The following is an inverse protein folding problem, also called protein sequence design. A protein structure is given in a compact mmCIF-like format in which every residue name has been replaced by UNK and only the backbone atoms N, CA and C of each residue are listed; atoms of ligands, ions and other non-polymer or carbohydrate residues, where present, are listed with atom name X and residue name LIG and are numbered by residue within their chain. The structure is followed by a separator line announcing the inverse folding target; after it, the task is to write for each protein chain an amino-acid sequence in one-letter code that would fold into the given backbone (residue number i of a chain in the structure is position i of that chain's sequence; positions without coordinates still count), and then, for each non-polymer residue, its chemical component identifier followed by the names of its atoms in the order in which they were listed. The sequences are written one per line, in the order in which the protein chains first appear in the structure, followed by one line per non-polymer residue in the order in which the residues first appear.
data_IF_733260825815
#
_entry.id   IF_733260825815
#
_cell.length_a   1.000
_cell.length_b   1.000
_cell.length_c   1.000
_cell.angle_alpha   90.00
_cell.angle_beta   90.00
_cell.angle_gamma   90.00
#
_symmetry.space_group_name_H-M   'P 1'
#
loop_
_entity.id
_entity.type
_entity.pdbx_description
1 polymer ?
#
# COMPACT_ATOMS: atom_id res chain seq x y z
N UNK A 1 -17.97 -68.36 1.27
CA UNK A 1 -19.17 -68.98 0.42
C UNK A 1 -18.90 -67.43 -0.38
N UNK A 2 -19.27 -67.54 -2.02
CA UNK A 2 -20.27 -66.57 -2.49
C UNK A 2 -20.18 -64.97 -2.96
N UNK A 3 -18.91 -64.72 -4.15
CA UNK A 3 -19.92 -64.67 -5.03
C UNK A 3 -19.68 -62.75 -5.25
N UNK A 4 -18.68 -62.13 -5.41
CA UNK A 4 -18.94 -61.78 -7.22
C UNK A 4 -19.67 -61.12 -7.90
N UNK A 5 -20.05 -59.62 -7.86
CA UNK A 5 -20.51 -59.17 -9.63
C UNK A 5 -19.96 -58.07 -9.87
N UNK A 6 -19.65 -58.20 -11.01
CA UNK A 6 -19.03 -57.01 -12.27
C UNK A 6 -19.70 -56.60 -12.47
N UNK A 7 -20.21 -55.24 -12.70
CA UNK A 7 -20.88 -54.61 -13.51
C UNK A 7 -20.19 -53.27 -14.40
N UNK A 8 -19.13 -53.49 -15.85
CA UNK A 8 -18.82 -52.70 -16.93
C UNK A 8 -19.89 -51.57 -17.38
N UNK A 9 -19.58 -50.37 -17.52
CA UNK A 9 -20.36 -49.46 -18.80
C UNK A 9 -19.64 -48.63 -18.31
N UNK A 10 -18.67 -48.50 -19.57
CA UNK A 10 -18.73 -48.03 -21.12
C UNK A 10 -18.95 -46.60 -21.17
N UNK A 11 -17.83 -46.20 -21.66
CA UNK A 11 -17.46 -45.24 -22.65
C UNK A 11 -18.52 -44.03 -23.32
N UNK A 12 -18.31 -43.03 -23.65
CA UNK A 12 -18.53 -41.99 -24.77
C UNK A 12 -17.48 -40.71 -25.17
N UNK A 13 -16.42 -40.69 -25.77
CA UNK A 13 -15.69 -40.09 -26.44
C UNK A 13 -16.48 -39.26 -27.14
N UNK A 14 -16.69 -37.88 -27.01
CA UNK A 14 -17.27 -37.16 -27.90
C UNK A 14 -16.04 -36.16 -28.82
N UNK A 15 -15.45 -36.97 -29.52
CA UNK A 15 -14.55 -35.90 -30.42
C UNK A 15 -15.39 -34.82 -31.30
N UNK A 16 -15.15 -33.43 -30.80
CA UNK A 16 -15.35 -32.45 -31.45
C UNK A 16 -14.27 -31.75 -33.00
N UNK A 17 -14.18 -32.47 -34.00
CA UNK A 17 -13.30 -31.25 -34.98
C UNK A 17 -13.53 -30.33 -35.29
N UNK A 18 -12.80 -29.62 -35.11
CA UNK A 18 -12.90 -28.20 -35.58
C UNK A 18 -12.45 -27.95 -36.92
N UNK A 19 -13.23 -27.56 -38.19
CA UNK A 19 -12.52 -27.68 -39.68
C UNK A 19 -12.23 -26.41 -39.66
N UNK A 20 -10.95 -25.87 -40.23
CA UNK A 20 -9.95 -25.07 -40.38
C UNK A 20 -10.52 -24.62 -41.88
N UNK A 21 -11.09 -23.88 -41.78
CA UNK A 21 -10.94 -23.17 -43.76
C UNK A 21 -10.31 -22.14 -43.97
N UNK A 22 -9.24 -22.63 -44.68
CA UNK A 22 -7.76 -21.44 -44.97
C UNK A 22 -8.12 -21.32 -46.43
N UNK A 23 -8.93 -19.85 -46.76
CA UNK A 23 -9.16 -19.18 -48.10
C UNK A 23 -7.60 -18.52 -48.39
N UNK A 24 -6.86 -18.81 -48.97
CA UNK A 24 -5.60 -18.05 -49.94
C UNK A 24 -6.34 -17.61 -51.11
N UNK A 25 -6.34 -16.19 -51.44
CA UNK A 25 -6.52 -15.43 -52.59
C UNK A 25 -5.50 -15.08 -52.69
N UNK A 26 -4.06 -14.68 -53.54
CA UNK A 26 -3.02 -14.19 -54.04
C UNK A 26 -3.95 -13.72 -55.30
N UNK A 27 -3.37 -11.96 -55.28
CA UNK A 27 -3.31 -11.46 -56.44
C UNK A 27 -2.16 -10.16 -56.19
N UNK A 28 -1.43 -10.53 -57.13
CA UNK A 28 -0.32 -9.90 -57.72
C UNK A 28 -1.06 -8.48 -58.36
N UNK A 29 -0.16 -7.46 -57.62
CA UNK A 29 0.19 -6.28 -58.90
C UNK A 29 1.18 -5.14 -58.71
N UNK A 30 2.28 -5.11 -59.19
CA UNK A 30 2.90 -3.87 -59.24
C UNK A 30 3.36 -2.62 -58.30
N UNK A 31 5.22 -2.66 -58.18
CA UNK A 31 5.87 -1.51 -58.45
C UNK A 31 5.43 -0.44 -58.87
N UNK A 32 5.65 0.70 -58.07
CA UNK A 32 5.98 2.06 -58.88
C UNK A 32 6.79 2.58 -57.61
N UNK A 33 7.81 3.05 -57.84
CA UNK A 33 9.08 3.65 -56.92
C UNK A 33 8.54 5.15 -57.31
N UNK A 34 8.53 5.74 -56.24
CA UNK A 34 9.15 7.34 -56.13
C UNK A 34 8.71 8.26 -54.96
N UNK A 35 9.17 8.59 -53.96
CA UNK A 35 9.72 9.54 -53.24
C UNK A 35 8.46 10.28 -52.13
N UNK A 36 9.35 11.26 -51.74
CA UNK A 36 9.48 11.00 -49.89
C UNK A 36 8.76 11.56 -48.84
N UNK A 37 9.36 11.67 -47.50
CA UNK A 37 9.46 12.57 -46.47
C UNK A 37 8.11 12.52 -45.76
N UNK A 38 8.28 12.35 -44.28
CA UNK A 38 7.55 12.38 -43.39
C UNK A 38 6.13 12.64 -43.10
N UNK A 39 5.20 12.29 -42.92
CA UNK A 39 4.09 12.17 -41.86
C UNK A 39 4.16 11.28 -40.72
N UNK A 40 4.75 11.52 -39.57
CA UNK A 40 4.11 10.88 -38.33
C UNK A 40 2.75 10.65 -37.95
N UNK A 41 2.19 9.53 -38.43
CA UNK A 41 0.24 9.18 -38.43
C UNK A 41 0.44 8.90 -36.81
N UNK A 42 0.33 9.96 -36.11
CA UNK A 42 -0.38 9.46 -34.85
C UNK A 42 -1.89 8.65 -35.45
N UNK A 43 -1.58 7.04 -34.34
CA UNK A 43 -2.56 6.65 -34.46
C UNK A 43 -3.75 6.94 -33.22
N UNK A 44 -4.69 8.00 -33.30
CA UNK A 44 -5.37 8.69 -32.27
C UNK A 44 -6.16 7.00 -32.00
N UNK A 45 -6.57 6.12 -30.75
CA UNK A 45 -7.20 5.35 -30.29
C UNK A 45 -8.40 6.38 -30.21
N UNK A 46 -9.34 6.36 -31.18
CA UNK A 46 -10.68 7.33 -30.70
C UNK A 46 -11.57 5.90 -29.93
N UNK A 47 -11.71 6.27 -28.77
CA UNK A 47 -12.49 6.04 -27.62
C UNK A 47 -13.29 7.25 -26.84
N UNK A 48 -14.04 7.96 -27.55
CA UNK A 48 -14.34 8.90 -27.50
C UNK A 48 -15.80 9.06 -26.64
N UNK A 49 -15.24 8.52 -25.12
CA UNK A 49 -16.53 8.67 -24.26
C UNK A 49 -16.67 10.58 -24.25
N UNK A 50 -17.64 11.40 -24.39
CA UNK A 50 -17.36 12.75 -24.34
C UNK A 50 -17.04 13.16 -22.57
N UNK A 51 -16.29 13.44 -22.76
CA UNK A 51 -15.64 13.53 -21.58
C UNK A 51 -16.37 15.27 -21.32
N UNK A 52 -16.86 15.38 -19.95
CA UNK A 52 -17.80 16.30 -19.36
C UNK A 52 -16.55 17.36 -19.41
N UNK A 53 -16.58 18.42 -20.05
CA UNK A 53 -15.55 19.69 -19.11
C UNK A 53 -16.34 20.96 -18.79
N UNK A 54 -16.46 20.86 -17.47
CA UNK A 54 -17.03 22.09 -16.85
C UNK A 54 -16.73 23.29 -17.38
N UNK A 55 -15.86 23.37 -18.29
CA UNK A 55 -15.04 24.82 -18.41
C UNK A 55 -15.56 25.01 -20.32
N UNK A 56 -16.17 24.34 -20.31
CA UNK A 56 -16.94 24.65 -21.67
C UNK A 56 -15.94 24.44 -23.17
N UNK A 57 -15.70 24.98 -24.12
CA UNK A 57 -14.85 24.68 -25.21
C UNK A 57 -13.25 25.55 -24.76
N UNK A 58 -13.06 25.72 -23.90
CA UNK A 58 -11.92 26.72 -23.75
C UNK A 58 -10.85 24.83 -23.23
N UNK A 59 -9.34 25.20 -24.17
CA UNK A 59 -8.33 24.06 -23.53
C UNK A 59 -7.99 23.99 -22.26
N UNK A 60 -7.85 22.53 -22.03
CA UNK A 60 -7.44 22.61 -20.51
C UNK A 60 -6.12 21.56 -20.73
N UNK A 61 -5.15 22.05 -20.63
CA UNK A 61 -3.68 22.11 -20.00
C UNK A 61 -3.26 21.55 -19.22
N UNK A 62 -2.54 20.14 -18.91
CA UNK A 62 -2.77 19.61 -17.65
C UNK A 62 -0.98 19.35 -17.50
N UNK A 63 -0.50 20.85 -17.25
CA UNK A 63 1.16 20.45 -16.86
C UNK A 63 1.40 19.57 -15.56
N UNK A 64 2.25 19.04 -15.95
CA UNK A 64 3.01 17.85 -15.22
C UNK A 64 4.73 18.09 -15.23
N UNK A 65 5.23 19.20 -15.12
CA UNK A 65 6.54 20.07 -14.63
C UNK A 65 6.51 19.96 -13.48
N UNK A 66 5.96 20.11 -12.56
CA UNK A 66 5.83 20.33 -10.89
C UNK A 66 5.90 18.72 -10.36
N UNK A 67 5.76 17.68 -11.04
CA UNK A 67 5.89 16.65 -10.51
C UNK A 67 7.37 16.31 -10.92
N UNK A 68 8.21 16.52 -9.76
CA UNK A 68 9.73 16.45 -9.87
C UNK A 68 9.58 14.91 -9.61
N UNK A 69 10.27 14.12 -9.85
CA UNK A 69 10.43 13.01 -9.67
C UNK A 69 11.65 13.16 -8.21
N UNK A 70 11.14 13.09 -7.15
CA UNK A 70 12.11 13.51 -5.88
C UNK A 70 12.68 12.28 -6.03
N UNK A 71 13.00 11.59 -6.95
CA UNK A 71 13.70 10.02 -7.14
C UNK A 71 15.46 10.74 -6.86
N UNK A 72 15.44 10.51 -5.36
CA UNK A 72 16.59 11.23 -5.36
C UNK A 72 17.96 9.74 -6.20
N UNK A 73 18.49 11.03 -6.82
CA UNK A 73 19.43 9.95 -8.05
C UNK A 73 20.80 8.95 -7.03
N UNK A 74 20.58 8.01 -7.58
CA UNK A 74 21.51 7.06 -6.33
C UNK A 74 23.02 7.41 -7.27
N UNK A 75 23.93 7.27 -6.26
CA UNK A 75 25.32 8.08 -6.58
C UNK A 75 25.85 7.28 -7.52
N UNK A 76 26.66 7.43 -8.20
CA UNK A 76 27.72 6.60 -9.45
C UNK A 76 28.86 6.03 -8.69
N UNK A 77 29.40 6.15 -7.47
CA UNK A 77 30.61 6.21 -6.53
C UNK A 77 29.80 5.46 -5.15
N UNK A 78 30.37 5.05 -4.40
CA UNK A 78 30.12 4.48 -2.90
C UNK A 78 30.34 5.90 -2.03
N UNK A 79 29.01 6.69 -1.69
CA UNK A 79 29.05 7.82 -1.00
C UNK A 79 29.48 7.77 0.40
N UNK A 80 29.50 6.45 0.88
CA UNK A 80 30.31 6.10 2.09
C UNK A 80 31.34 5.42 2.34
N UNK A 81 32.39 5.88 3.53
CA UNK A 81 33.55 5.61 3.45
C UNK A 81 33.82 3.96 3.99
N UNK A 82 32.67 3.24 4.20
CA UNK A 82 32.75 2.15 4.36
C UNK A 82 31.36 1.25 3.12
N UNK A 83 31.29 -0.30 3.22
CA UNK A 83 30.75 -0.94 2.40
C UNK A 83 29.54 -1.48 3.32
N UNK A 84 28.11 -1.19 2.38
CA UNK A 84 26.79 -1.20 3.29
C UNK A 84 26.39 -2.72 1.96
N UNK A 85 26.77 -3.09 1.58
CA UNK A 85 26.32 -4.25 0.67
C UNK A 85 25.88 -5.27 1.73
N UNK A 86 26.04 -5.90 2.71
CA UNK A 86 26.30 -6.54 3.63
C UNK A 86 24.11 -6.07 4.25
N UNK A 87 23.78 -5.16 4.16
CA UNK A 87 22.46 -4.74 4.46
C UNK A 87 21.56 -5.13 3.25
N UNK A 88 21.94 -5.00 1.47
CA UNK A 88 21.51 -5.49 0.97
C UNK A 88 20.77 -7.16 0.77
N UNK A 89 21.79 -8.12 1.41
CA UNK A 89 21.49 -9.27 1.31
C UNK A 89 20.70 -9.95 2.91
N UNK A 90 20.52 -8.92 3.74
CA UNK A 90 19.81 -8.90 4.68
C UNK A 90 18.77 -9.87 4.17
N UNK A 91 18.08 -11.22 4.92
CA UNK A 91 16.68 -11.69 4.95
C UNK A 91 15.97 -11.64 6.27
N UNK A 92 14.61 -11.55 6.02
CA UNK A 92 13.59 -11.50 7.13
C UNK A 92 14.21 -12.32 8.41
N UNK A 93 13.99 -11.87 9.73
CA UNK A 93 13.71 -12.97 10.95
C UNK A 93 12.73 -14.24 10.31
N UNK A 94 13.08 -15.49 10.68
CA UNK A 94 12.61 -16.62 10.99
C UNK A 94 11.00 -16.29 11.78
N UNK A 95 9.86 -16.26 11.02
CA UNK A 95 8.94 -16.96 11.90
C UNK A 95 8.81 -17.92 12.75
N UNK A 96 8.55 -18.48 14.35
CA UNK A 96 8.30 -19.65 14.74
C UNK A 96 6.88 -20.52 13.74
N UNK A 97 7.00 -21.44 13.49
CA UNK A 97 5.36 -21.68 12.89
C UNK A 97 4.63 -22.05 13.94
N UNK A 98 3.61 -21.19 14.23
CA UNK A 98 2.27 -21.34 14.64
C UNK A 98 0.96 -22.12 13.94
N UNK A 99 0.69 -23.63 14.69
CA UNK A 99 -0.27 -24.60 14.34
C UNK A 99 -1.61 -24.03 14.71
N UNK A 100 -2.24 -24.37 13.67
CA UNK A 100 -4.21 -24.31 13.73
C UNK A 100 -4.31 -24.71 15.57
N UNK A 101 -3.78 -26.22 15.62
CA UNK A 101 -4.19 -26.48 16.75
C UNK A 101 -3.90 -26.44 18.15
N UNK A 102 -2.46 -25.39 17.86
CA UNK A 102 -1.79 -25.30 19.30
C UNK A 102 -2.00 -23.83 19.53
N UNK A 103 -3.05 -22.80 18.78
CA UNK A 103 -3.63 -21.96 18.84
C UNK A 103 -5.03 -21.59 19.54
N UNK A 104 -4.89 -21.49 21.03
CA UNK A 104 -5.93 -21.57 21.61
C UNK A 104 -6.81 -20.35 22.29
N UNK A 105 -5.91 -19.44 21.90
CA UNK A 105 -6.53 -17.75 21.66
C UNK A 105 -6.09 -17.41 20.44
N UNK A 106 -6.66 -16.53 20.05
CA UNK A 106 -6.94 -15.63 18.78
C UNK A 106 -7.69 -14.44 18.65
N UNK A 107 -6.95 -13.47 18.76
CA UNK A 107 -7.60 -11.66 18.82
C UNK A 107 -7.00 -11.64 17.78
N UNK A 108 -7.70 -10.45 16.83
CA UNK A 108 -7.15 -9.52 15.74
C UNK A 108 -7.47 -8.26 16.44
N UNK A 109 -5.96 -6.99 15.95
CA UNK A 109 -6.68 -6.17 16.81
C UNK A 109 -5.78 -4.97 15.79
N UNK A 110 -7.24 -4.14 15.85
CA UNK A 110 -6.81 -2.90 14.77
C UNK A 110 -5.84 -1.45 15.79
N UNK A 111 -4.71 -1.12 15.38
CA UNK A 111 -3.20 -0.49 16.16
C UNK A 111 -3.75 0.91 15.13
N UNK A 112 -3.73 2.34 15.62
CA UNK A 112 -2.91 3.67 15.04
C UNK A 112 -1.96 4.46 15.48
N UNK A 113 -1.07 4.17 14.46
CA UNK A 113 0.50 4.79 14.66
C UNK A 113 0.05 6.67 14.52
N UNK A 114 -0.06 7.50 15.65
CA UNK A 114 -0.19 9.14 15.30
C UNK A 114 1.87 9.06 14.82
N UNK A 115 2.28 9.69 13.48
CA UNK A 115 3.96 9.62 12.86
C UNK A 115 4.24 11.40 13.48
N UNK A 116 3.00 11.90 14.52
CA UNK A 116 3.83 13.39 14.57
C UNK A 116 4.70 12.95 16.46
N UNK A 117 4.06 12.13 16.99
CA UNK A 117 4.69 11.51 18.60
C UNK A 117 5.92 11.43 18.03
N UNK A 118 6.93 12.11 19.11
CA UNK A 118 8.10 11.52 19.40
C UNK A 118 9.04 10.71 19.10
N UNK A 119 8.18 9.47 19.83
CA UNK A 119 9.13 8.36 19.17
C UNK A 119 8.53 7.66 17.95
N UNK A 120 7.86 7.96 17.09
CA UNK A 120 7.51 7.94 15.88
C UNK A 120 8.13 8.76 14.75
N UNK A 121 8.57 9.58 15.19
CA UNK A 121 9.40 10.89 14.08
C UNK A 121 10.10 10.58 12.83
N UNK A 122 11.01 9.37 13.59
CA UNK A 122 11.98 7.76 12.55
C UNK A 122 10.91 7.71 11.44
N UNK A 123 9.33 7.55 11.01
CA UNK A 123 9.22 7.59 9.47
C UNK A 123 8.77 8.28 9.22
N UNK A 124 9.12 9.68 9.58
CA UNK A 124 9.15 11.03 8.58
C UNK A 124 10.44 11.72 8.64
N UNK A 125 11.64 10.73 9.07
CA UNK A 125 13.08 11.68 8.71
C UNK A 125 13.33 11.46 7.01
N UNK A 126 13.65 12.18 6.94
CA UNK A 126 14.24 13.11 5.50
C UNK A 126 15.06 12.94 4.67
N UNK A 127 15.99 12.01 5.41
CA UNK A 127 17.55 12.05 4.96
C UNK A 127 17.39 11.21 3.66
N UNK A 128 18.06 11.17 2.75
CA UNK A 128 18.37 10.61 1.19
C UNK A 128 19.55 9.87 1.79
N UNK A 129 19.42 8.61 1.72
CA UNK A 129 20.59 7.40 1.43
C UNK A 129 20.51 7.12 0.22
N UNK A 130 21.59 6.19 0.17
CA UNK A 130 21.76 5.14 -1.37
C UNK A 130 20.05 4.77 -1.80
N UNK A 131 19.82 4.22 -1.21
CA UNK A 131 18.36 3.81 -1.73
C UNK A 131 17.70 4.60 -1.73
N UNK A 132 17.33 5.92 -1.51
CA UNK A 132 16.61 7.05 -1.52
C UNK A 132 15.88 7.57 -0.44
N UNK A 133 15.13 8.07 -0.61
CA UNK A 133 14.14 8.82 0.90
C UNK A 133 13.73 7.60 2.08
N UNK A 134 14.43 7.92 3.16
CA UNK A 134 13.99 7.44 4.78
C UNK A 134 13.08 7.24 5.10
N UNK A 135 11.61 8.31 4.38
CA UNK A 135 10.65 8.16 4.65
C UNK A 135 9.89 7.19 4.41
N UNK A 136 9.22 6.75 5.43
CA UNK A 136 8.78 5.16 5.44
C UNK A 136 7.58 5.03 4.37
N UNK A 137 6.52 5.64 4.17
CA UNK A 137 5.93 6.12 3.30
C UNK A 137 6.03 6.33 1.87
N UNK A 138 7.27 7.27 1.81
CA UNK A 138 7.52 6.95 0.42
C UNK A 138 8.40 5.97 0.00
N UNK A 139 8.76 5.28 0.79
CA UNK A 139 9.89 3.64 0.61
C UNK A 139 8.35 2.67 -0.02
N UNK A 140 7.23 2.80 1.15
CA UNK A 140 6.33 1.74 0.79
C UNK A 140 5.30 1.97 -0.37
N UNK A 141 5.13 3.59 -0.68
CA UNK A 141 4.60 3.68 -2.35
C UNK A 141 5.59 3.57 -3.56
N UNK A 142 6.83 3.71 -3.25
CA UNK A 142 7.93 2.87 -4.12
C UNK A 142 7.66 1.37 -4.13
N UNK A 143 7.58 0.70 -3.44
CA UNK A 143 7.19 -0.50 -3.61
C UNK A 143 6.14 -1.35 -4.33
N UNK A 144 5.42 -0.50 -4.14
CA UNK A 144 3.89 -0.62 -4.50
C UNK A 144 3.72 -0.50 -6.19
N UNK A 145 4.11 1.02 -6.55
CA UNK A 145 4.88 1.71 -7.49
C UNK A 145 5.52 0.61 -8.74
N UNK A 146 6.49 0.05 -8.07
CA UNK A 146 7.22 -0.98 -8.96
C UNK A 146 6.69 -2.24 -9.11
N UNK A 147 5.39 -2.69 -8.21
CA UNK A 147 4.97 -3.84 -8.63
C UNK A 147 5.43 -4.88 -7.56
N UNK A 148 6.68 -4.62 -6.45
CA UNK A 148 7.48 -5.64 -5.67
C UNK A 148 6.39 -6.16 -4.86
N UNK A 149 5.22 -5.22 -3.95
CA UNK A 149 4.21 -5.37 -3.26
C UNK A 149 2.91 -4.77 -4.04
N UNK A 150 1.77 -6.15 -3.53
CA UNK A 150 0.61 -5.72 -3.92
C UNK A 150 -0.26 -4.73 -2.75
N UNK A 151 -0.99 -4.00 -3.23
CA UNK A 151 -2.24 -2.65 -2.35
C UNK A 151 -3.18 -3.36 -2.30
N UNK A 152 -4.39 -3.50 -1.04
CA UNK A 152 -5.13 -4.18 -1.29
C UNK A 152 -6.22 -3.18 -0.72
N UNK A 153 -7.44 -2.87 -1.10
CA UNK A 153 -8.21 -1.64 -1.08
C UNK A 153 -8.87 -1.88 0.74
N UNK A 154 -8.80 -3.47 0.72
CA UNK A 154 -9.62 -4.03 2.09
C UNK A 154 -8.50 -4.22 2.90
N UNK A 155 -8.84 -4.58 4.62
CA UNK A 155 -8.05 -5.17 5.46
C UNK A 155 -8.01 -6.77 5.82
N UNK A 156 -9.10 -7.26 5.06
CA UNK A 156 -9.28 -8.71 4.26
C UNK A 156 -8.24 -8.98 3.38
N UNK A 157 -7.54 -8.07 2.74
CA UNK A 157 -6.51 -8.37 1.77
C UNK A 157 -7.55 -9.27 0.81
N UNK A 158 -8.67 -9.02 0.43
CA UNK A 158 -9.32 -9.77 -0.92
C UNK A 158 -9.68 -8.89 -2.37
N UNK A 159 -9.56 -7.82 -1.87
CA UNK A 159 -9.08 -6.77 -2.93
C UNK A 159 -7.91 -5.90 -3.92
N UNK A 160 -7.45 -7.01 -4.75
CA UNK A 160 -6.17 -5.62 -5.12
C UNK A 160 -6.69 -4.34 -5.80
N UNK A 161 -5.92 -3.39 -5.60
CA UNK A 161 -5.82 -2.12 -6.31
C UNK A 161 -4.55 -2.35 -7.53
N UNK A 162 -5.40 -1.36 -8.50
CA UNK A 162 -4.59 -1.18 -9.88
C UNK A 162 -3.95 -0.07 -9.22
N UNK A 163 -2.74 0.36 -10.14
CA UNK A 163 -1.56 0.93 -9.63
C UNK A 163 -2.33 2.71 -10.51
N UNK A 164 -3.60 2.60 -11.22
CA UNK A 164 -3.55 3.51 -12.04
C UNK A 164 -4.68 4.07 -10.63
N UNK A 165 -5.39 3.38 -9.89
CA UNK A 165 -5.99 3.87 -8.18
C UNK A 165 -5.45 4.21 -7.51
N UNK A 166 -4.39 3.61 -7.00
CA UNK A 166 -3.05 4.05 -6.57
C UNK A 166 -2.60 5.58 -6.52
N UNK A 167 -2.30 5.81 -7.77
CA UNK A 167 -2.10 6.81 -8.42
C UNK A 167 -3.06 8.13 -7.99
N UNK A 168 -4.00 7.64 -8.14
CA UNK A 168 -5.50 8.55 -8.06
C UNK A 168 -5.51 8.99 -6.53
N UNK A 169 -5.05 8.24 -6.00
CA UNK A 169 -5.09 8.44 -4.21
C UNK A 169 -4.00 9.23 -3.77
N UNK A 170 -2.87 9.16 -4.32
CA UNK A 170 -1.36 9.98 -4.10
C UNK A 170 -1.36 11.11 -5.17
N UNK A 171 -2.71 11.66 -6.11
CA UNK A 171 -2.17 12.47 -6.88
C UNK A 171 -2.55 13.50 -5.67
N UNK A 172 -1.91 14.72 -5.42
CA UNK A 172 -1.99 15.77 -4.34
C UNK A 172 -3.02 17.00 -4.93
N UNK A 173 -3.46 17.85 -4.75
CA UNK A 173 -4.26 19.33 -5.05
C UNK A 173 -3.71 19.24 -6.02
N UNK A 174 -4.65 19.00 -7.02
CA UNK A 174 -4.86 19.80 -8.82
C UNK A 174 -5.28 21.60 -8.41
N UNK A 175 -4.69 22.29 -8.72
CA UNK A 175 -4.27 23.83 -8.80
C UNK A 175 -5.09 23.80 -10.16
N UNK A 176 -5.94 24.65 -10.33
CA UNK A 176 -6.14 24.89 -11.63
C UNK A 176 -6.37 26.48 -11.75
N UNK A 177 -5.31 26.88 -12.42
CA UNK A 177 -5.26 28.41 -12.88
C UNK A 177 -5.53 28.87 -13.41
N UNK A 178 -6.48 30.04 -14.05
CA UNK A 178 -7.44 30.40 -15.18
C UNK A 178 -6.29 31.17 -15.89
N UNK A 179 -5.41 30.84 -17.17
CA UNK A 179 -4.31 31.65 -17.88
C UNK A 179 -5.67 33.10 -18.84
N UNK A 180 -5.46 34.30 -18.40
CA UNK A 180 -5.90 34.81 -18.81
C UNK A 180 -5.09 35.65 -19.67
N UNK A 181 -6.07 36.53 -21.15
CA UNK A 181 -5.05 37.19 -22.35
C UNK A 181 -4.52 38.41 -21.37
N UNK A 182 -3.26 38.61 -22.23
CA UNK A 182 -2.20 40.22 -21.68
C UNK A 182 -3.10 41.26 -22.05
N UNK A 183 -3.94 41.08 -23.47
CA UNK A 183 -4.48 42.21 -23.46
C UNK A 183 -6.23 42.56 -23.41
N UNK A 184 -6.65 41.79 -22.64
CA UNK A 184 -7.97 41.66 -21.61
C UNK A 184 -8.10 40.66 -20.85
N UNK A 185 -7.73 40.85 -19.74
CA UNK A 185 -8.15 40.07 -18.11
C UNK A 185 -9.16 39.39 -18.46
N UNK A 186 -10.59 39.71 -18.82
CA UNK A 186 -11.63 39.37 -18.44
C UNK A 186 -11.98 37.86 -19.58
N UNK A 187 -11.10 37.77 -19.87
CA UNK A 187 -10.89 36.87 -21.32
C UNK A 187 -10.12 35.53 -21.18
N UNK A 188 -10.68 34.40 -20.25
CA UNK A 188 -9.75 33.22 -20.41
C UNK A 188 -9.05 32.25 -21.47
N UNK A 189 -8.35 32.13 -22.14
CA UNK A 189 -7.78 32.08 -22.65
C UNK A 189 -7.67 29.96 -22.49
N UNK A 190 -6.60 29.67 -21.22
CA UNK A 190 -6.57 28.29 -21.38
C UNK A 190 -6.92 28.24 -19.57
N UNK A 191 -7.00 27.00 -19.30
CA UNK A 191 -6.96 26.66 -17.62
C UNK A 191 -5.97 25.76 -17.89
N UNK A 192 -4.89 25.90 -16.92
CA UNK A 192 -3.93 24.87 -16.33
C UNK A 192 -4.00 24.38 -14.92
N UNK A 193 -4.00 23.11 -15.49
CA UNK A 193 -4.08 22.53 -14.38
C UNK A 193 -2.44 21.91 -13.60
N UNK A 194 -2.48 22.76 -12.70
CA UNK A 194 -0.54 22.11 -12.42
C UNK A 194 -1.10 21.00 -11.14
N UNK A 195 -0.93 19.60 -11.39
CA UNK A 195 -1.29 18.15 -10.54
C UNK A 195 0.67 18.30 -9.65
N UNK A 196 -0.07 18.51 -7.81
CA UNK A 196 1.09 18.59 -7.17
C UNK A 196 1.73 16.98 -6.70
N UNK A 197 2.42 16.94 -6.96
CA UNK A 197 3.17 15.58 -6.61
C UNK A 197 2.25 15.16 -5.18
N UNK A 198 2.49 13.96 -4.69
CA UNK A 198 2.04 13.49 -3.53
C UNK A 198 3.08 13.78 -2.84
N UNK A 199 2.77 14.68 -1.83
CA UNK A 199 3.62 14.54 -0.18
C UNK A 199 3.82 13.74 0.57
N UNK A 200 4.69 12.66 1.25
CA UNK A 200 4.08 11.96 1.78
C UNK A 200 4.59 12.14 3.10
N UNK A 201 4.60 13.20 3.68
CA UNK A 201 4.73 13.92 5.05
C UNK A 201 3.05 13.99 4.98
N UNK A 202 2.36 14.46 4.40
CA UNK A 202 0.91 15.00 4.86
C UNK A 202 0.15 13.58 5.60
N UNK A 203 1.24 12.22 5.03
CA UNK A 203 0.48 10.93 6.03
C UNK A 203 0.80 11.42 7.64
N UNK A 204 -0.05 11.93 8.15
CA UNK A 204 0.29 11.64 9.71
C UNK A 204 -0.04 10.58 10.80
N UNK A 205 -0.77 9.74 10.09
CA UNK A 205 -1.37 8.63 10.73
C UNK A 205 -1.06 7.26 9.92
N UNK A 206 -0.80 5.94 10.61
CA UNK A 206 -0.81 4.27 10.41
C UNK A 206 -1.62 3.87 11.04
N UNK A 207 -2.27 3.07 10.11
CA UNK A 207 -3.02 1.41 10.82
C UNK A 207 -1.98 0.82 10.71
N UNK A 208 -1.80 -0.23 11.72
CA UNK A 208 -1.86 -1.99 12.18
C UNK A 208 -2.72 -2.62 11.89
N UNK A 209 -3.05 -3.96 11.33
CA UNK A 209 -3.56 -4.54 12.26
C UNK A 209 -2.78 -5.98 12.39
N UNK A 210 -3.25 -6.47 13.87
CA UNK A 210 -2.17 -7.66 14.28
C UNK A 210 -3.19 -8.41 14.97
N UNK A 211 -2.34 -9.34 14.86
CA UNK A 211 -3.34 -10.66 15.29
C UNK A 211 -2.20 -11.16 16.73
N UNK A 212 -3.00 -11.69 17.99
CA UNK A 212 -2.71 -11.94 18.89
C UNK A 212 -3.19 -13.76 19.19
N UNK A 213 -1.83 -14.34 19.11
CA UNK A 213 -1.79 -15.91 19.77
C UNK A 213 -1.68 -16.60 20.63
N UNK A 214 -1.89 -16.70 21.43
CA UNK A 214 -1.60 -17.66 22.32
C UNK A 214 -1.43 -19.18 21.77
N UNK A 215 0.03 -19.98 21.81
CA UNK A 215 0.23 -21.31 21.48
C UNK A 215 0.63 -21.28 22.55
N UNK A 216 -0.05 -22.46 22.73
CA UNK A 216 -0.38 -23.82 23.57
C UNK A 216 1.37 -24.62 24.03
N UNK A 217 1.87 -25.26 22.49
CA UNK A 217 3.50 -25.29 22.47
C UNK A 217 4.56 -24.51 23.12
N UNK A 218 4.75 -23.42 22.97
CA UNK A 218 5.17 -23.04 23.49
C UNK A 218 4.78 -21.84 24.23
N UNK A 219 3.62 -21.86 24.86
CA UNK A 219 3.10 -21.46 26.40
C UNK A 219 3.24 -20.09 26.32
N UNK A 220 3.22 -19.19 25.47
CA UNK A 220 3.57 -17.85 25.18
C UNK A 220 2.47 -16.97 24.26
N UNK A 221 1.71 -15.68 23.95
CA UNK A 221 1.57 -14.85 23.29
C UNK A 221 2.71 -14.39 22.01
N UNK A 222 2.20 -14.82 21.29
CA UNK A 222 3.02 -14.26 19.59
C UNK A 222 1.85 -12.97 19.21
N UNK A 223 2.57 -12.10 18.81
CA UNK A 223 1.81 -10.95 18.21
C UNK A 223 2.90 -10.52 16.70
N UNK A 224 1.51 -10.92 15.74
CA UNK A 224 1.89 -11.33 14.04
C UNK A 224 1.43 -9.89 13.80
N UNK A 225 2.19 -9.23 13.03
CA UNK A 225 1.80 -8.04 12.04
C UNK A 225 1.22 -8.75 10.63
N UNK A 226 0.00 -8.35 10.04
CA UNK A 226 -0.99 -8.84 8.95
C UNK A 226 -0.52 -7.82 8.30
N UNK A 227 -1.04 -6.64 8.51
CA UNK A 227 -1.15 -5.61 7.55
C UNK A 227 -0.64 -4.56 7.98
N UNK A 228 -0.54 -3.14 7.10
CA UNK A 228 -0.22 -2.05 7.41
C UNK A 228 -0.66 -0.75 6.23
N UNK A 229 -1.13 0.34 6.58
CA UNK A 229 -2.31 0.72 5.58
C UNK A 229 -2.01 2.49 6.37
N UNK A 230 -1.55 3.04 5.38
CA UNK A 230 -1.37 4.60 5.69
C UNK A 230 -2.65 5.45 5.92
N UNK A 231 -3.21 6.08 6.80
CA UNK A 231 -4.11 7.05 6.57
C UNK A 231 -4.17 8.34 5.99
N UNK A 232 -5.10 9.15 5.09
CA UNK A 232 -5.55 9.78 5.16
C UNK A 232 -6.67 10.44 5.66
N UNK A 233 -6.22 11.84 5.82
CA UNK A 233 -6.88 12.52 6.88
C UNK A 233 -8.29 13.26 5.58
N UNK A 234 -9.14 13.19 5.87
CA UNK A 234 -10.64 13.31 5.52
C UNK A 234 -10.99 14.91 6.02
N UNK A 235 -10.87 15.83 5.27
CA UNK A 235 -11.47 17.18 5.34
C UNK A 235 -12.93 17.27 4.94
N UNK A 236 -13.33 18.30 6.03
CA UNK A 236 -14.97 18.19 5.74
C UNK A 236 -15.17 20.05 4.93
N UNK A 237 -15.78 20.36 3.69
CA UNK A 237 -16.01 21.42 3.52
C UNK A 237 -15.58 23.01 4.39
N UNK A 238 -15.54 22.73 5.70
CA UNK A 238 -15.59 23.97 6.60
C UNK A 238 -13.89 23.71 7.05
N UNK A 239 -13.33 22.59 6.51
CA UNK A 239 -11.70 22.61 6.91
C UNK A 239 -11.54 21.67 8.19
N UNK A 240 -12.97 21.28 9.12
CA UNK A 240 -12.53 20.59 9.78
C UNK A 240 -12.07 19.19 9.87
N UNK A 241 -11.40 18.37 10.11
CA UNK A 241 -11.17 16.98 10.09
C UNK A 241 -12.33 16.09 10.26
N UNK A 242 -12.75 15.37 9.52
CA UNK A 242 -13.91 14.61 9.92
C UNK A 242 -13.57 13.08 10.21
N UNK A 243 -12.19 12.66 9.90
CA UNK A 243 -11.69 11.30 10.93
C UNK A 243 -10.25 10.89 9.33
N UNK A 244 -10.08 9.86 9.69
CA UNK A 244 -9.14 9.36 9.19
C UNK A 244 -9.32 7.94 8.04
N UNK A 245 -9.23 8.06 6.31
CA UNK A 245 -9.58 6.94 6.39
C UNK A 245 -8.17 5.95 5.48
N UNK A 246 -8.66 4.95 5.83
CA UNK A 246 -6.64 3.86 4.87
C UNK A 246 -7.02 4.35 3.35
N UNK A 247 -5.76 4.32 3.16
CA UNK A 247 -5.84 4.86 1.46
C UNK A 247 -5.22 3.90 0.57
N UNK A 248 -4.60 2.60 1.07
CA UNK A 248 -4.50 1.35 0.46
C UNK A 248 -4.24 0.25 2.24
N UNK A 249 -4.14 -0.96 1.82
CA UNK A 249 -3.37 -1.63 2.61
C UNK A 249 -2.78 -2.71 1.93
N UNK A 250 -1.20 -3.20 2.45
CA UNK A 250 -0.28 -3.70 2.30
C UNK A 250 -0.60 -5.47 3.26
N UNK A 251 -0.07 -6.43 2.87
CA UNK A 251 0.40 -7.41 3.61
C UNK A 251 1.23 -7.22 4.10
N UNK A 252 1.86 -7.60 5.30
CA UNK A 252 3.15 -7.46 6.12
C UNK A 252 3.96 -8.37 5.77
N UNK A 253 3.60 -9.40 6.21
CA UNK A 253 4.76 -10.63 5.60
C UNK A 253 5.54 -10.62 4.28
N UNK A 254 4.54 -10.24 2.77
CA UNK A 254 5.43 -9.19 2.02
C UNK A 254 5.99 -8.53 1.55
N UNK A 255 5.77 -7.88 2.42
CA UNK A 255 6.68 -6.30 2.96
C UNK A 255 7.70 -6.85 4.01
N UNK A 256 8.07 -7.69 4.60
CA UNK A 256 8.94 -8.17 5.21
C UNK A 256 10.32 -8.17 4.26
N UNK A 257 10.77 -8.95 3.46
CA UNK A 257 11.89 -9.15 2.56
C UNK A 257 12.40 -7.26 2.24
N UNK A 258 11.44 -6.41 2.07
CA UNK A 258 12.15 -5.07 1.21
C UNK A 258 12.23 -4.52 2.42
N UNK A 259 11.57 -4.71 3.99
CA UNK A 259 11.76 -3.72 4.94
C UNK A 259 13.21 -4.36 5.83
N UNK A 260 13.35 -5.69 5.62
CA UNK A 260 14.72 -5.72 6.16
C UNK A 260 15.86 -5.19 5.59
N UNK A 261 15.99 -5.17 4.09
CA UNK A 261 17.19 -4.16 3.46
C UNK A 261 17.14 -2.83 3.80
N UNK A 262 16.10 -2.18 4.46
CA UNK A 262 16.13 -0.64 4.54
C UNK A 262 16.98 -0.41 6.17
N UNK A 263 17.63 0.38 6.81
CA UNK A 263 17.96 0.61 7.89
C UNK A 263 17.14 1.83 8.10
N UNK A 264 16.74 1.72 9.55
CA UNK A 264 15.81 2.88 9.83
C UNK A 264 16.76 4.22 10.61
N UNK A 265 16.39 5.09 10.21
CA UNK A 265 17.71 6.17 10.82
C UNK A 265 17.29 6.39 12.50
N UNK A 266 18.88 6.35 13.12
CA UNK A 266 19.17 6.47 14.59
C UNK A 266 19.73 7.77 14.77
N UNK A 267 19.44 8.33 15.51
CA UNK A 267 19.34 9.39 15.93
C UNK A 267 21.24 9.65 16.56
N UNK A 268 21.69 8.70 17.42
CA UNK A 268 22.13 8.65 18.22
C UNK A 268 23.66 8.08 17.79
N UNK A 269 23.26 7.61 16.25
CA UNK A 269 24.16 7.38 15.47
C UNK A 269 25.54 6.28 16.34
N UNK A 270 25.66 5.75 17.34
CA UNK A 270 26.21 4.81 18.01
C UNK A 270 26.21 3.58 17.52
N UNK A 271 27.34 3.23 16.85
CA UNK A 271 27.35 1.94 16.26
C UNK A 271 26.87 1.20 16.47
N UNK A 272 26.27 0.61 17.46
CA UNK A 272 25.76 -1.47 17.90
C UNK A 272 24.53 -0.85 17.45
N UNK A 273 23.78 0.18 16.88
CA UNK A 273 22.68 0.36 17.20
C UNK A 273 21.86 0.34 15.80
N UNK A 274 22.46 -0.13 14.77
CA UNK A 274 21.49 -0.44 13.22
C UNK A 274 20.69 -1.11 12.93
N UNK A 275 19.43 -0.83 13.21
CA UNK A 275 18.11 -1.66 12.94
C UNK A 275 17.41 -1.21 11.46
N UNK A 276 16.92 -2.41 11.39
CA UNK A 276 16.09 -2.43 9.96
C UNK A 276 14.66 -2.09 10.38
N UNK A 277 14.14 -1.36 9.60
CA UNK A 277 12.32 -1.57 9.30
C UNK A 277 11.93 -3.12 10.12
N UNK A 278 12.07 -3.62 9.70
CA UNK A 278 11.53 -4.74 9.65
C UNK A 278 11.44 -5.28 11.43
N UNK A 279 13.10 -4.78 11.65
CA UNK A 279 13.27 -4.86 13.46
C UNK A 279 12.86 -4.06 14.18
N UNK A 280 12.25 -2.71 14.18
CA UNK A 280 11.65 -2.21 14.30
C UNK A 280 10.02 -2.37 14.79
N UNK A 281 9.44 -3.29 13.45
CA UNK A 281 8.20 -3.57 13.90
C UNK A 281 7.96 -4.95 14.67
N UNK A 282 9.02 -5.60 14.56
CA UNK A 282 9.08 -7.02 15.16
C UNK A 282 9.37 -6.35 16.84
N UNK A 283 10.22 -5.82 16.86
CA UNK A 283 10.56 -5.26 18.39
C UNK A 283 9.60 -4.20 19.08
N UNK A 284 8.38 -3.86 18.03
CA UNK A 284 7.42 -2.55 18.40
C UNK A 284 7.95 -1.79 19.14
N UNK A 285 8.97 -0.68 18.58
CA UNK A 285 9.49 0.38 19.02
C UNK A 285 9.11 1.29 18.35
N UNK A 286 7.80 1.50 18.47
CA UNK A 286 6.48 2.49 17.72
C UNK A 286 5.49 2.80 19.11
N UNK A 287 4.77 3.74 19.52
CA UNK A 287 4.07 4.22 19.69
C UNK A 287 2.41 4.09 19.51
N UNK A 288 1.70 3.52 19.67
CA UNK A 288 0.37 3.10 19.47
C UNK A 288 -0.65 3.05 19.86
N UNK A 289 -2.40 3.32 19.70
CA UNK A 289 -3.29 3.02 20.68
C UNK A 289 -4.30 1.75 19.88
N UNK A 290 -4.86 1.51 20.18
CA UNK A 290 -5.90 0.11 19.92
C UNK A 290 -7.26 1.26 19.41
N UNK A 291 -7.70 1.12 18.27
CA UNK A 291 -8.94 1.56 17.77
C UNK A 291 -10.04 0.69 16.97
N UNK A 292 -9.46 -0.76 17.32
CA UNK A 292 -10.55 -1.49 16.82
C UNK A 292 -9.71 -3.23 17.76
N UNK A 293 -10.68 -3.98 18.13
CA UNK A 293 -10.94 -5.60 18.45
C UNK A 293 -11.13 -6.49 17.65
N UNK A 294 -11.47 -7.74 17.66
CA UNK A 294 -12.45 -8.56 17.85
C UNK A 294 -12.85 -9.12 19.02
N UNK A 295 -11.88 -8.97 20.06
CA UNK A 295 -12.50 -9.19 21.67
C UNK A 295 -13.86 -8.76 21.87
N UNK A 296 -15.13 -9.19 22.46
CA UNK A 296 -16.31 -8.63 22.59
C UNK A 296 -16.76 -7.89 21.36
N UNK A 297 -16.58 -7.68 20.18
CA UNK A 297 -17.02 -7.17 19.31
C UNK A 297 -17.77 -7.77 17.99
N UNK A 298 -18.69 -8.60 18.31
CA UNK A 298 -19.31 -8.98 17.52
C UNK A 298 -19.80 -8.15 16.14
N UNK A 299 -20.15 -7.13 16.36
CA UNK A 299 -20.06 -6.21 15.44
C UNK A 299 -19.28 -5.41 14.46
N UNK A 300 -17.76 -6.11 15.23
CA UNK A 300 -16.78 -5.20 13.97
C UNK A 300 -16.64 -4.17 13.84
N UNK A 301 -16.79 -3.27 15.17
CA UNK A 301 -17.09 -1.45 14.63
C UNK A 301 -15.70 -1.20 15.82
N UNK A 302 -15.59 0.06 15.21
CA UNK A 302 -14.51 0.84 15.61
C UNK A 302 -14.85 1.31 17.55
N UNK A 303 -13.95 1.26 18.25
CA UNK A 303 -13.99 2.05 19.45
C UNK A 303 -14.57 3.04 19.14
N UNK A 304 -14.53 3.72 18.49
CA UNK A 304 -15.01 5.32 18.31
C UNK A 304 -16.47 5.53 17.79
N UNK A 305 -16.86 4.51 17.08
CA UNK A 305 -18.32 4.11 17.19
C UNK A 305 -19.23 4.37 18.36
N UNK A 306 -18.83 3.18 19.23
CA UNK A 306 -19.74 2.91 20.54
C UNK A 306 -19.07 4.02 21.34
N UNK A 307 -18.25 4.43 21.89
CA UNK A 307 -17.47 5.62 22.56
C UNK A 307 -16.95 6.68 21.92
N UNK A 308 -18.07 7.80 22.07
CA UNK A 308 -18.14 9.04 20.84
C UNK A 308 -16.99 10.05 21.40
N UNK A 309 -16.43 10.16 23.00
CA UNK A 309 -15.41 10.70 23.67
C UNK A 309 -14.42 10.11 23.33
N UNK A 310 -13.15 10.54 22.93
CA UNK A 310 -11.80 10.52 22.96
C UNK A 310 -11.16 9.88 23.41
N UNK A 311 -11.29 10.50 24.82
CA UNK A 311 -10.90 9.76 26.09
C UNK A 311 -10.83 8.38 26.27
N UNK A 312 -12.45 8.41 26.76
CA UNK A 312 -12.78 7.32 27.24
C UNK A 312 -12.85 6.16 25.90
N UNK A 313 -12.38 6.70 24.60
CA UNK A 313 -12.16 5.23 23.86
C UNK A 313 -10.60 4.89 23.91
N UNK A 314 -9.72 5.89 23.98
CA UNK A 314 -8.18 5.55 24.66
C UNK A 314 -8.69 4.65 25.46
N UNK A 315 -9.02 5.24 26.92
CA UNK A 315 -8.93 4.48 27.86
C UNK A 315 -9.73 2.88 27.76
N UNK A 316 -10.62 2.56 26.82
CA UNK A 316 -11.22 1.25 26.51
C UNK A 316 -10.06 0.55 25.56
N UNK A 317 -9.46 1.42 24.88
CA UNK A 317 -8.28 0.53 24.00
C UNK A 317 -7.00 0.02 24.79
N UNK A 318 -6.82 0.58 26.29
CA UNK A 318 -5.82 0.10 27.07
C UNK A 318 -6.54 -1.18 27.77
N UNK A 319 -7.69 -0.78 28.37
CA UNK A 319 -8.70 -2.21 28.34
C UNK A 319 -8.56 -3.36 27.95
N UNK A 320 -8.71 -3.12 26.47
CA UNK A 320 -8.77 -4.24 25.51
C UNK A 320 -7.30 -5.20 26.32
N UNK A 321 -6.32 -4.20 25.90
CA UNK A 321 -4.97 -4.53 25.63
C UNK A 321 -4.92 -5.21 27.10
N UNK A 322 -5.27 -4.70 28.33
CA UNK A 322 -5.30 -5.06 29.64
C UNK A 322 -6.20 -6.98 29.82
N UNK A 323 -6.69 -6.58 28.82
CA UNK A 323 -7.59 -7.84 28.86
C UNK A 323 -7.21 -9.49 28.11
N UNK A 324 -6.56 -8.92 27.20
CA UNK A 324 -5.30 -9.51 26.93
C UNK A 324 -4.76 -9.92 27.34
N UNK A 325 -3.37 -9.33 27.95
CA UNK A 325 -2.68 -9.59 29.03
C UNK A 325 -2.86 -10.40 29.96
N UNK A 326 -4.07 -9.97 30.82
CA UNK A 326 -4.52 -10.58 31.76
C UNK A 326 -5.42 -12.19 31.69
N UNK A 327 -5.29 -12.40 30.20
CA UNK A 327 -5.95 -13.39 29.95
C UNK A 327 -4.59 -14.63 29.93
N UNK A 328 -3.65 -14.17 29.13
CA UNK A 328 -1.94 -14.78 29.43
C UNK A 328 -2.08 -15.32 30.60
N UNK A 329 -1.89 -14.13 31.31
CA UNK A 329 -1.63 -14.53 32.67
C UNK A 329 -2.34 -15.63 33.53
N UNK A 330 -3.59 -15.80 33.58
CA UNK A 330 -4.70 -16.49 33.81
C UNK A 330 -4.35 -18.17 33.30
N UNK A 331 -3.73 -17.92 32.23
CA UNK A 331 -3.37 -19.48 31.60
C UNK A 331 -2.40 -19.85 33.01
N UNK A 332 -1.48 -19.42 33.24
CA UNK A 332 -0.56 -20.25 34.18
C UNK A 332 -0.56 -19.76 35.66
N UNK A 333 -1.45 -19.41 35.40
CA UNK A 333 -2.41 -19.35 37.46
C UNK A 333 -2.89 -20.75 37.47
N UNK A 334 -2.51 -21.37 38.16
CA UNK A 334 -2.71 -22.83 38.32
C UNK A 334 -3.29 -22.67 39.91
#
# INVERSE_FOLDING_TARGET
MKRLIVKSGLFCLVSFAVVMNADAQRTGKKRNANQPANQQVNQQNNNNKPVYNPYGNIPIRVDTSGITDNAAKKSLRNDNAYDKTGVMERTPLPYEHLRWDDALFSEKVWRELDLREKINQVFRYEAQDDNGSQIFIDMLLKAVNSGEITAFADDRFSTPVSLAEISQLTVGTADTVAKTAIDDPSKVIEYVVTKASFDPKSVVKMRIKEEWVFDREASRMFVRILGIAPLKTVYLPNGQERGTSAMFWVYYPDLRPMLAKYEVYNPKNMGMGRMTWEELFESRMFSSYIVKSTLDNPGNKNIRVTMKDPILALIEGDNIKDRIFNYEQDLWSY
#
